data_IF_603410160591
#
_entry.id   IF_603410160591
#
_cell.length_a   1.000
_cell.length_b   1.000
_cell.length_c   1.000
_cell.angle_alpha   90.00
_cell.angle_beta   90.00
_cell.angle_gamma   90.00
#
_symmetry.space_group_name_H-M   'P 1'
#
loop_
_entity.id
_entity.type
_entity.pdbx_description
1 polymer ?
#
# COMPACT_ATOMS: atom_id res chain seq x y z
N UNK A 1 13.51 12.96 14.06
CA UNK A 1 12.12 12.49 13.69
C UNK A 1 10.80 12.39 14.43
N UNK A 2 10.37 13.25 15.01
CA UNK A 2 10.10 13.84 16.68
C UNK A 2 8.06 13.67 16.42
N UNK A 3 7.40 13.14 14.99
CA UNK A 3 6.32 13.70 15.02
C UNK A 3 6.01 11.82 14.63
N UNK A 4 4.19 11.51 15.54
CA UNK A 4 3.91 10.15 15.45
C UNK A 4 2.48 10.57 14.73
N UNK A 5 1.64 9.57 14.01
CA UNK A 5 0.38 9.70 13.72
C UNK A 5 -0.66 8.86 14.03
N UNK A 6 -1.41 8.90 14.99
CA UNK A 6 -2.31 8.17 15.29
C UNK A 6 -3.54 8.25 14.37
N UNK A 7 -3.76 7.21 14.44
CA UNK A 7 -5.29 6.64 13.33
C UNK A 7 -5.79 5.08 13.93
N UNK A 8 -6.94 5.13 13.06
CA UNK A 8 -8.01 4.03 13.72
C UNK A 8 -8.70 4.82 14.99
N UNK A 9 -9.17 6.24 15.50
CA UNK A 9 -9.36 7.22 16.72
C UNK A 9 -11.32 6.76 17.08
N UNK A 10 -11.54 6.58 18.14
CA UNK A 10 -13.20 6.53 18.36
C UNK A 10 -13.77 7.73 17.91
N UNK A 11 -15.21 7.77 17.16
CA UNK A 11 -15.69 9.00 17.07
C UNK A 11 -15.76 10.16 17.85
N UNK A 12 -15.60 9.40 19.36
CA UNK A 12 -15.67 10.60 20.43
C UNK A 12 -14.77 10.91 21.49
N UNK A 13 -13.26 10.81 20.64
CA UNK A 13 -11.86 11.15 20.83
C UNK A 13 -11.86 12.47 20.94
N UNK A 14 -11.92 13.38 22.09
CA UNK A 14 -11.56 14.44 22.45
C UNK A 14 -10.30 14.92 22.84
N UNK A 15 -10.16 16.11 22.07
CA UNK A 15 -8.85 17.14 22.82
C UNK A 15 -8.48 16.39 24.19
N UNK A 16 -8.98 16.66 25.02
CA UNK A 16 -8.51 16.49 26.26
C UNK A 16 -8.24 14.86 26.61
N UNK A 17 -8.95 14.17 25.94
CA UNK A 17 -8.43 12.19 26.01
C UNK A 17 -6.81 12.63 25.07
N UNK A 18 -7.09 13.03 24.22
CA UNK A 18 -5.39 12.61 23.79
C UNK A 18 -4.39 13.74 24.51
N UNK A 19 -4.89 14.60 24.90
CA UNK A 19 -3.84 15.35 26.16
C UNK A 19 -3.49 14.45 26.92
N UNK A 20 -4.39 14.01 27.65
CA UNK A 20 -4.16 12.98 28.97
C UNK A 20 -3.62 11.54 28.95
N UNK A 21 -3.73 11.21 27.76
CA UNK A 21 -3.04 10.12 26.88
C UNK A 21 -1.84 10.20 26.74
N UNK A 22 -1.60 11.01 25.73
CA UNK A 22 -0.01 11.51 25.09
C UNK A 22 0.91 11.76 25.47
N UNK A 23 0.44 12.98 26.92
CA UNK A 23 1.51 13.48 27.32
C UNK A 23 2.16 12.58 28.48
N UNK A 24 1.36 11.62 28.88
CA UNK A 24 1.92 10.85 29.89
C UNK A 24 3.76 10.14 28.84
N UNK A 25 4.16 10.15 27.93
CA UNK A 25 4.94 9.88 27.02
C UNK A 25 5.84 10.86 26.68
N UNK A 26 5.58 12.32 26.99
CA UNK A 26 6.84 13.23 26.94
C UNK A 26 6.22 14.88 26.73
N UNK A 27 6.46 15.63 26.91
CA UNK A 27 6.02 16.87 26.58
C UNK A 27 5.99 16.88 24.72
N UNK A 28 4.66 17.48 24.73
CA UNK A 28 3.82 17.63 23.04
C UNK A 28 4.18 19.04 22.88
N UNK A 29 4.59 18.98 21.61
CA UNK A 29 4.84 20.49 21.00
C UNK A 29 3.71 21.17 20.12
N UNK A 30 3.15 20.15 19.36
CA UNK A 30 2.07 20.38 18.37
C UNK A 30 1.41 19.13 18.08
N UNK A 31 -0.33 19.25 18.58
CA UNK A 31 -1.10 18.52 18.03
C UNK A 31 -1.83 19.09 17.01
N UNK A 32 -2.09 18.30 15.75
CA UNK A 32 -3.21 18.51 14.33
C UNK A 32 -3.80 17.31 14.44
N UNK A 33 -5.11 18.01 14.37
CA UNK A 33 -5.90 16.69 13.89
C UNK A 33 -6.83 17.20 12.30
N UNK A 34 -7.00 15.88 11.92
CA UNK A 34 -7.35 15.63 10.82
C UNK A 34 -8.84 14.88 10.58
N UNK A 35 -9.62 14.46 9.80
CA UNK A 35 -10.84 13.65 10.24
C UNK A 35 -10.64 12.02 10.49
N UNK A 36 -9.46 11.92 9.84
CA UNK A 36 -9.37 10.69 9.82
C UNK A 36 -8.00 10.29 10.99
N UNK A 37 -6.99 11.03 11.56
CA UNK A 37 -5.85 10.74 11.94
C UNK A 37 -5.48 12.04 13.12
N UNK A 38 -4.87 11.91 13.85
CA UNK A 38 -3.87 13.26 14.65
C UNK A 38 -2.14 12.61 14.56
N UNK A 39 -1.91 13.79 14.59
CA UNK A 39 -0.42 14.32 14.45
C UNK A 39 -0.17 14.98 15.81
N UNK A 40 0.59 14.07 16.55
CA UNK A 40 1.84 14.72 17.79
C UNK A 40 3.11 14.96 17.19
N UNK A 41 3.21 16.17 18.03
CA UNK A 41 4.85 16.17 17.59
C UNK A 41 5.62 16.50 18.82
N UNK A 42 6.20 15.56 19.20
CA UNK A 42 7.02 15.52 20.21
C UNK A 42 8.63 16.73 20.70
N UNK A 43 8.62 16.73 21.89
CA UNK A 43 9.96 17.34 21.95
C UNK A 43 11.39 17.02 21.78
N UNK A 44 11.04 15.34 22.19
CA UNK A 44 11.93 14.31 21.61
C UNK A 44 11.23 12.79 20.63
N UNK A 45 13.06 12.21 19.96
CA UNK A 45 12.36 11.51 19.11
C UNK A 45 11.73 10.14 20.75
N UNK A 46 12.63 10.15 21.85
CA UNK A 46 12.29 9.28 22.61
C UNK A 46 10.88 9.18 23.11
N UNK A 47 10.82 10.15 23.16
CA UNK A 47 8.71 10.04 23.66
C UNK A 47 8.14 10.02 22.47
N UNK A 48 8.30 9.60 21.11
CA UNK A 48 7.16 9.40 19.91
C UNK A 48 7.82 7.59 20.21
N UNK A 49 8.65 7.06 20.52
CA UNK A 49 8.88 5.97 20.82
C UNK A 49 8.38 5.14 22.25
N UNK A 50 8.34 5.83 22.88
CA UNK A 50 7.38 4.99 24.36
C UNK A 50 5.96 5.43 23.80
N UNK A 51 5.46 6.23 22.84
CA UNK A 51 4.15 6.30 22.63
C UNK A 51 3.87 5.20 21.63
N UNK A 52 4.73 4.80 20.91
CA UNK A 52 4.43 4.33 19.67
C UNK A 52 4.10 3.13 20.19
N UNK A 53 5.33 2.30 21.17
CA UNK A 53 5.16 1.27 21.83
C UNK A 53 4.14 0.37 22.74
N UNK A 54 4.21 1.21 23.81
CA UNK A 54 2.88 1.43 24.96
C UNK A 54 1.07 1.81 23.95
N UNK A 55 1.26 2.77 22.90
CA UNK A 55 -0.64 2.43 22.51
C UNK A 55 -0.77 2.35 21.22
N UNK A 56 0.16 2.11 20.39
CA UNK A 56 -0.07 0.87 18.85
C UNK A 56 -0.77 0.01 19.29
N UNK A 57 -1.73 -0.57 18.84
CA UNK A 57 -2.71 -1.56 19.09
C UNK A 57 -3.89 -1.28 20.37
N UNK A 58 -3.61 -0.31 21.04
CA UNK A 58 -4.57 0.15 22.79
C UNK A 58 -5.64 -0.20 22.27
N UNK A 59 -7.07 -0.57 23.16
CA UNK A 59 -8.10 -0.76 23.14
C UNK A 59 -8.77 0.82 23.75
N UNK A 60 -8.83 1.56 23.16
CA UNK A 60 -9.69 2.80 23.87
C UNK A 60 -11.05 3.13 23.17
N UNK A 61 -11.87 3.40 24.00
CA UNK A 61 -13.40 3.79 24.03
C UNK A 61 -13.65 2.56 22.87
N UNK A 62 -13.36 1.39 22.99
CA UNK A 62 -13.56 0.31 22.24
C UNK A 62 -13.02 0.52 20.70
N UNK A 63 -12.11 1.19 20.06
CA UNK A 63 -11.29 0.85 18.91
C UNK A 63 -10.64 0.60 19.26
N UNK A 64 -9.39 -0.11 18.59
CA UNK A 64 -7.95 -0.33 19.03
C UNK A 64 -7.01 0.88 18.12
N UNK A 65 -6.90 1.68 18.75
CA UNK A 65 -6.19 2.57 18.15
C UNK A 65 -5.08 2.34 17.07
N UNK A 66 -4.49 3.18 15.69
CA UNK A 66 -2.50 2.87 15.86
C UNK A 66 -2.09 3.96 15.72
N UNK A 67 -0.60 3.50 16.35
CA UNK A 67 -0.05 4.50 16.70
C UNK A 67 1.43 4.24 15.74
N UNK A 68 1.77 5.42 15.13
CA UNK A 68 3.26 4.82 13.66
C UNK A 68 3.71 5.80 13.76
N UNK A 69 4.73 6.53 13.17
CA UNK A 69 5.99 7.72 12.48
C UNK A 69 4.97 8.32 11.34
N UNK A 70 4.73 9.61 11.73
CA UNK A 70 4.08 10.04 10.82
C UNK A 70 4.91 10.61 10.22
N UNK A 71 5.60 10.01 8.85
CA UNK A 71 6.10 10.35 7.72
C UNK A 71 5.78 11.30 6.45
N UNK A 72 6.49 12.00 5.77
CA UNK A 72 5.91 12.94 5.28
C UNK A 72 5.61 11.95 4.06
N UNK A 73 4.27 12.84 3.42
CA UNK A 73 3.77 12.17 1.98
C UNK A 73 4.53 11.86 1.12
N UNK A 74 5.36 12.58 1.11
CA UNK A 74 6.18 13.00 -0.30
C UNK A 74 7.27 12.29 -0.21
N UNK A 75 7.64 11.88 1.07
CA UNK A 75 9.28 11.07 0.83
C UNK A 75 8.45 9.51 1.24
N UNK A 76 7.14 9.16 0.73
CA UNK A 76 6.62 7.64 1.19
C UNK A 76 6.83 7.23 -0.48
N UNK A 77 6.48 6.15 -0.22
CA UNK A 77 6.32 5.09 -1.84
C UNK A 77 6.27 3.88 -1.62
N UNK A 78 5.19 2.81 -2.38
CA UNK A 78 4.34 2.04 -2.42
C UNK A 78 4.97 1.37 -3.36
N UNK A 79 6.12 0.29 -3.33
CA UNK A 79 6.12 -1.27 -4.38
C UNK A 79 5.21 -2.31 -3.88
N UNK A 80 4.92 -2.63 -5.43
CA UNK A 80 3.95 -4.11 -5.81
C UNK A 80 4.68 -4.55 -7.04
N UNK A 81 4.47 -5.60 -6.60
CA UNK A 81 4.79 -6.55 -7.82
C UNK A 81 6.19 -7.19 -7.12
N UNK A 82 6.33 -7.27 -5.97
CA UNK A 82 7.94 -7.72 -5.35
C UNK A 82 7.88 -9.09 -5.07
N UNK A 83 8.89 -10.18 -5.90
CA UNK A 83 8.85 -11.83 -5.36
C UNK A 83 8.55 -12.41 -4.23
N UNK A 84 8.00 -13.34 -3.85
CA UNK A 84 7.31 -13.62 -2.38
C UNK A 84 8.94 -14.01 -1.94
N UNK A 85 9.81 -14.34 -2.68
CA UNK A 85 11.03 -15.07 -2.06
C UNK A 85 11.77 -13.73 -1.35
N UNK A 86 11.50 -13.00 -1.78
CA UNK A 86 12.65 -11.81 -1.41
C UNK A 86 12.71 -11.64 0.07
N UNK A 87 13.75 -10.85 0.80
CA UNK A 87 14.19 -10.35 2.19
C UNK A 87 14.16 -9.10 2.09
N UNK A 88 13.77 -8.34 3.81
CA UNK A 88 13.84 -6.95 3.50
C UNK A 88 15.01 -6.57 3.60
N UNK A 89 16.36 -7.10 3.63
CA UNK A 89 17.61 -6.77 3.51
C UNK A 89 17.99 -6.76 1.98
N UNK A 90 17.62 -7.60 1.25
CA UNK A 90 17.98 -7.93 -0.56
C UNK A 90 17.00 -6.39 -1.07
N UNK A 91 15.81 -5.88 -0.44
CA UNK A 91 15.05 -4.58 -1.07
C UNK A 91 15.68 -3.85 -0.39
N UNK A 92 16.65 -3.34 0.81
CA UNK A 92 17.37 -2.75 1.75
C UNK A 92 18.28 -1.99 0.46
N UNK A 93 19.10 -3.19 0.44
CA UNK A 93 20.42 -3.08 -0.76
C UNK A 93 20.37 -2.93 -1.74
N UNK A 94 19.01 -3.49 -2.67
CA UNK A 94 18.90 -2.71 -3.95
C UNK A 94 18.34 -1.21 -3.92
N UNK A 95 17.61 -0.39 -2.83
CA UNK A 95 16.38 0.31 -2.69
C UNK A 95 17.34 1.68 -2.19
N UNK A 96 18.47 1.23 -1.58
CA UNK A 96 19.62 2.51 -1.25
C UNK A 96 20.42 2.93 -2.09
N UNK A 97 20.29 2.21 -3.52
CA UNK A 97 20.71 2.55 -4.66
C UNK A 97 20.42 3.87 -5.08
N UNK A 98 18.65 4.09 -4.81
CA UNK A 98 18.04 5.07 -4.86
C UNK A 98 17.78 6.45 -4.58
N UNK A 99 18.50 6.64 -3.30
CA UNK A 99 18.43 7.17 -2.08
C UNK A 99 18.42 6.75 -0.49
N UNK A 100 18.90 7.44 0.69
CA UNK A 100 18.97 7.30 1.55
C UNK A 100 17.92 6.55 2.46
N UNK A 101 17.55 5.40 2.67
CA UNK A 101 16.42 4.85 3.21
C UNK A 101 16.19 5.36 4.68
N UNK A 102 15.09 6.40 5.18
CA UNK A 102 14.80 6.32 6.32
C UNK A 102 14.15 5.10 7.00
N UNK A 103 13.20 4.37 6.13
CA UNK A 103 12.25 3.28 6.76
C UNK A 103 12.07 2.82 5.49
N UNK A 104 11.69 1.10 5.72
CA UNK A 104 11.57 0.11 5.11
C UNK A 104 10.71 -0.72 5.65
N UNK A 105 9.43 -1.52 5.26
CA UNK A 105 8.46 -2.35 5.83
C UNK A 105 7.52 -3.43 4.69
N UNK A 106 7.62 -4.21 4.96
CA UNK A 106 5.87 -4.84 4.44
C UNK A 106 5.02 -4.50 5.14
N UNK A 107 3.79 -3.89 4.10
CA UNK A 107 3.00 -3.68 4.77
C UNK A 107 1.63 -4.93 3.85
N UNK A 108 1.80 -6.44 4.51
CA UNK A 108 1.00 -7.46 3.47
C UNK A 108 1.83 -7.73 2.18
N UNK A 109 1.46 -7.59 1.11
CA UNK A 109 2.03 -7.85 -0.12
C UNK A 109 2.87 -6.50 -0.70
N UNK A 110 2.83 -5.52 0.16
CA UNK A 110 2.81 -4.06 -0.47
C UNK A 110 4.60 -3.86 0.15
N UNK A 111 5.26 -3.52 -0.29
CA UNK A 111 6.33 -2.43 0.48
C UNK A 111 6.35 -1.09 0.24
N UNK A 112 6.42 -0.55 1.79
CA UNK A 112 6.40 0.79 2.19
C UNK A 112 7.71 0.93 1.93
N UNK A 113 8.34 1.96 1.58
CA UNK A 113 9.43 2.71 1.54
C UNK A 113 9.82 3.80 1.84
N UNK A 114 10.64 4.41 2.68
CA UNK A 114 10.26 6.04 2.91
C UNK A 114 11.81 6.62 2.79
N UNK A 115 12.33 7.61 1.75
CA UNK A 115 13.10 8.36 1.47
C UNK A 115 13.80 9.51 2.79
N UNK A 116 14.98 9.32 3.30
CA UNK A 116 15.24 10.61 3.89
C UNK A 116 14.81 11.87 3.04
N UNK A 117 15.53 11.74 1.78
CA UNK A 117 14.87 13.09 0.88
C UNK A 117 13.77 13.10 0.09
N UNK A 118 13.33 13.55 -0.24
CA UNK A 118 11.77 13.30 -0.64
C UNK A 118 11.80 13.79 -2.17
N UNK A 119 13.03 14.07 -2.65
CA UNK A 119 13.41 14.19 -4.47
C UNK A 119 13.80 12.87 -4.87
N UNK A 120 14.33 11.63 -3.67
CA UNK A 120 14.50 10.52 -4.22
C UNK A 120 13.31 9.67 -4.13
N UNK A 121 11.97 10.16 -3.47
CA UNK A 121 10.68 9.17 -3.54
C UNK A 121 10.08 9.84 -5.02
N UNK A 122 10.52 10.95 -5.67
CA UNK A 122 9.50 11.45 -6.38
C UNK A 122 10.63 11.38 -7.83
N UNK A 123 12.00 10.73 -7.42
CA UNK A 123 12.54 10.12 -8.82
C UNK A 123 12.23 8.55 -8.78
N UNK A 124 12.22 8.26 -8.03
CA UNK A 124 11.89 6.50 -7.77
C UNK A 124 10.42 6.05 -8.72
N UNK A 125 9.61 7.47 -7.97
CA UNK A 125 7.92 6.78 -9.06
C UNK A 125 8.07 7.40 -10.71
N UNK A 126 8.98 7.93 -11.18
CA UNK A 126 9.32 8.09 -12.41
C UNK A 126 9.55 7.10 -13.04
N UNK A 127 10.37 5.95 -12.34
CA UNK A 127 10.67 4.52 -12.49
C UNK A 127 9.90 3.54 -12.53
N UNK A 128 8.29 3.97 -12.54
CA UNK A 128 7.38 2.87 -12.38
C UNK A 128 7.57 2.17 -13.47
N UNK A 129 6.85 0.79 -13.17
CA UNK A 129 7.20 -0.42 -14.84
C UNK A 129 8.35 -0.14 -15.34
N UNK A 130 9.42 0.77 -15.01
CA UNK A 130 10.71 0.77 -15.92
C UNK A 130 12.09 -0.19 -14.96
N UNK A 131 12.07 -0.63 -13.84
CA UNK A 131 12.94 -1.30 -13.03
C UNK A 131 12.33 -2.47 -12.70
N UNK A 132 13.21 -3.33 -12.61
CA UNK A 132 12.82 -4.83 -12.17
C UNK A 132 13.69 -4.86 -11.26
N UNK A 133 13.44 -6.24 -10.51
CA UNK A 133 14.02 -6.78 -8.99
C UNK A 133 14.08 -8.15 -9.26
N UNK A 134 14.45 -8.98 -9.27
CA UNK A 134 14.41 -10.44 -9.57
C UNK A 134 13.73 -10.99 -10.78
N UNK A 135 13.98 -10.43 -12.21
CA UNK A 135 13.04 -10.18 -13.46
C UNK A 135 11.88 -10.05 -13.40
N UNK A 136 11.14 -9.09 -11.95
CA UNK A 136 9.51 -9.00 -11.69
C UNK A 136 9.90 -7.06 -12.55
N UNK A 137 9.31 -6.99 -13.08
CA UNK A 137 9.31 -5.62 -13.22
C UNK A 137 8.41 -4.33 -11.81
N UNK A 138 8.87 -3.80 -11.34
CA UNK A 138 8.30 -3.07 -9.92
C UNK A 138 7.13 -1.84 -10.19
N UNK A 139 5.76 -1.72 -9.30
CA UNK A 139 5.00 -1.20 -9.94
C UNK A 139 5.07 -0.65 -8.35
N UNK A 140 5.20 1.07 -8.82
CA UNK A 140 5.42 2.17 -7.86
C UNK A 140 4.45 3.33 -7.65
N UNK A 141 4.25 3.10 -6.49
CA UNK A 141 2.77 4.12 -6.36
C UNK A 141 3.27 5.35 -5.25
N UNK A 142 2.20 6.29 -4.89
CA UNK A 142 2.25 7.27 -3.51
C UNK A 142 1.11 6.82 -2.84
N UNK A 143 0.63 5.69 -3.10
CA UNK A 143 -0.61 5.30 -1.81
C UNK A 143 -0.63 3.24 -2.45
N UNK A 144 -1.11 2.95 -1.13
CA UNK A 144 -1.30 1.77 -0.82
C UNK A 144 -2.50 1.15 -2.16
N UNK A 145 -3.32 1.76 -2.78
CA UNK A 145 -3.99 1.70 -3.63
C UNK A 145 -3.01 1.16 -4.82
N UNK A 146 -2.73 0.37 -5.38
CA UNK A 146 -2.86 0.01 -6.38
C UNK A 146 -3.46 0.60 -7.74
N UNK A 147 -3.21 1.34 -8.43
CA UNK A 147 -3.93 1.52 -9.52
C UNK A 147 -5.05 0.28 -9.84
N UNK A 148 -6.12 0.52 -9.48
CA UNK A 148 -7.13 -0.48 -9.04
C UNK A 148 -6.91 -1.90 -10.07
N UNK A 149 -8.10 -2.89 -9.78
CA UNK A 149 -8.33 -3.92 -10.81
C UNK A 149 -9.10 -3.07 -12.07
N UNK A 150 -8.86 -1.84 -12.35
CA UNK A 150 -9.09 -1.43 -13.94
C UNK A 150 -8.21 -2.40 -14.96
N UNK A 151 -7.31 -2.81 -14.86
CA UNK A 151 -6.53 -3.67 -15.62
C UNK A 151 -7.03 -5.30 -15.60
N UNK A 152 -7.63 -5.32 -14.50
CA UNK A 152 -8.04 -7.11 -14.19
C UNK A 152 -9.54 -6.86 -14.21
N UNK A 153 -9.99 -8.29 -15.27
CA UNK A 153 -11.54 -8.72 -15.09
C UNK A 153 -11.61 -9.84 -14.22
N UNK A 154 -12.55 -9.81 -13.83
CA UNK A 154 -13.26 -11.31 -12.87
C UNK A 154 -14.39 -11.90 -13.86
N UNK A 155 -14.48 -13.11 -13.71
CA UNK A 155 -15.10 -13.57 -14.48
C UNK A 155 -15.70 -14.61 -13.26
N UNK A 156 -17.23 -14.47 -13.28
CA UNK A 156 -18.14 -15.64 -12.44
C UNK A 156 -18.54 -16.26 -13.48
N UNK A 157 -19.16 -18.00 -12.82
CA UNK A 157 -19.86 -18.69 -13.07
C UNK A 157 -19.02 -19.19 -14.37
N UNK A 158 -17.78 -19.25 -14.57
CA UNK A 158 -16.78 -20.29 -15.39
C UNK A 158 -17.08 -21.61 -15.49
N UNK A 159 -17.64 -22.54 -16.71
CA UNK A 159 -18.23 -23.63 -16.81
C UNK A 159 -16.43 -24.74 -16.61
N UNK A 160 -16.74 -26.01 -15.86
CA UNK A 160 -15.48 -26.59 -15.57
C UNK A 160 -14.91 -27.52 -16.88
N UNK A 161 -15.84 -26.95 -17.72
CA UNK A 161 -15.10 -27.44 -19.42
C UNK A 161 -14.00 -26.58 -19.86
N UNK A 162 -14.57 -25.12 -19.18
CA UNK A 162 -13.96 -24.50 -20.26
C UNK A 162 -11.73 -24.12 -19.52
N UNK A 163 -11.23 -24.34 -20.54
CA UNK A 163 -9.65 -23.99 -19.93
C UNK A 163 -9.06 -23.04 -20.28
N UNK A 164 -7.95 -22.59 -19.62
CA UNK A 164 -7.23 -21.66 -19.25
C UNK A 164 -6.84 -21.34 -21.39
N UNK A 165 -6.68 -22.35 -21.95
CA UNK A 165 -6.35 -22.27 -23.33
C UNK A 165 -7.72 -21.71 -24.00
N UNK A 166 -8.76 -21.90 -23.56
CA UNK A 166 -9.82 -21.38 -24.37
C UNK A 166 -10.62 -19.77 -23.58
N UNK A 167 -9.85 -19.63 -22.57
CA UNK A 167 -9.85 -18.43 -21.02
C UNK A 167 -8.96 -17.45 -22.27
N UNK A 168 -7.75 -18.28 -22.55
CA UNK A 168 -6.58 -17.10 -23.50
C UNK A 168 -7.55 -16.33 -24.62
N UNK A 169 -8.20 -17.45 -25.59
CA UNK A 169 -8.63 -17.26 -26.93
C UNK A 169 -9.41 -16.18 -26.67
N UNK A 170 -10.38 -16.75 -25.66
CA UNK A 170 -12.15 -15.79 -25.60
C UNK A 170 -11.35 -14.11 -25.55
N UNK A 171 -10.11 -13.86 -24.30
CA UNK A 171 -10.01 -12.48 -23.89
C UNK A 171 -9.27 -11.98 -24.70
N UNK A 172 -8.22 -12.38 -25.06
CA UNK A 172 -6.80 -11.98 -25.94
C UNK A 172 -7.48 -10.84 -27.23
N UNK A 173 -8.29 -10.95 -27.90
CA UNK A 173 -9.39 -10.34 -28.57
C UNK A 173 -8.93 -8.36 -28.37
N UNK A 174 -9.53 -8.78 -27.18
CA UNK A 174 -9.89 -7.30 -26.38
C UNK A 174 -7.98 -6.84 -25.78
N UNK A 175 -7.31 -7.16 -25.80
CA UNK A 175 -6.04 -6.86 -25.80
C UNK A 175 -4.69 -8.17 -25.73
N UNK A 176 -3.70 -6.98 -24.78
CA UNK A 176 -2.27 -8.14 -24.61
C UNK A 176 -2.67 -8.30 -23.16
N UNK A 177 -2.57 -10.06 -22.39
CA UNK A 177 -2.86 -10.46 -21.63
C UNK A 177 -1.37 -11.13 -21.05
N UNK A 178 -1.36 -10.11 -19.45
CA UNK A 178 -0.44 -9.88 -18.62
C UNK A 178 0.09 -11.33 -17.82
N UNK A 179 -1.53 -11.98 -17.74
CA UNK A 179 -1.89 -13.04 -17.31
C UNK A 179 -3.40 -13.53 -16.45
N UNK A 180 -3.18 -14.46 -16.62
CA UNK A 180 -5.06 -15.55 -16.21
C UNK A 180 -4.42 -16.79 -15.71
N UNK A 181 -6.08 -17.05 -15.28
CA UNK A 181 -6.10 -17.96 -14.23
C UNK A 181 -7.79 -18.40 -14.10
N UNK A 182 -7.65 -19.62 -13.69
CA UNK A 182 -9.53 -20.11 -14.00
C UNK A 182 -9.15 -21.07 -12.72
N UNK A 183 -10.03 -21.28 -11.11
CA UNK A 183 -10.31 -21.89 -10.17
C UNK A 183 -11.82 -21.79 -9.66
N UNK A 184 -12.28 -22.90 -9.34
CA UNK A 184 -13.63 -22.94 -8.71
C UNK A 184 -14.51 -22.20 -9.66
N UNK A 185 -14.94 -22.38 -10.35
CA UNK A 185 -15.99 -21.75 -11.56
C UNK A 185 -15.53 -20.26 -11.41
N UNK A 186 -14.44 -19.43 -11.03
CA UNK A 186 -14.08 -18.22 -11.23
C UNK A 186 -12.81 -17.90 -11.96
N UNK A 187 -12.71 -17.23 -13.26
CA UNK A 187 -11.69 -16.81 -13.61
C UNK A 187 -11.05 -15.32 -13.52
N UNK A 188 -9.90 -14.89 -13.76
CA UNK A 188 -9.23 -13.72 -13.68
C UNK A 188 -8.55 -13.61 -15.24
N UNK A 189 -8.52 -12.32 -15.36
CA UNK A 189 -7.82 -11.89 -16.77
C UNK A 189 -6.74 -10.31 -16.54
N UNK A 190 -6.03 -10.28 -16.85
CA UNK A 190 -5.14 -9.34 -16.73
C UNK A 190 -4.39 -9.01 -17.24
N UNK A 191 -4.96 -7.58 -18.15
CA UNK A 191 -4.58 -7.13 -19.45
C UNK A 191 -3.68 -5.95 -18.93
N UNK A 192 -2.34 -5.77 -20.30
CA UNK A 192 -1.76 -4.69 -20.24
C UNK A 192 -2.51 -3.35 -19.83
N UNK A 193 -3.05 -3.38 -21.18
CA UNK A 193 -4.36 -1.54 -20.76
C UNK A 193 -5.46 -1.51 -20.33
N UNK A 194 -5.36 -0.90 -19.13
CA UNK A 194 -6.81 -0.67 -18.61
C UNK A 194 -8.01 -0.60 -19.65
N UNK A 195 -7.82 0.02 -21.43
CA UNK A 195 -8.68 0.02 -22.13
C UNK A 195 -9.11 -1.45 -22.81
N UNK A 196 -8.64 -1.97 -22.46
CA UNK A 196 -8.59 -3.58 -22.92
C UNK A 196 -9.62 -4.40 -21.56
N UNK A 197 -9.21 -4.02 -20.64
CA UNK A 197 -9.83 -4.88 -19.51
C UNK A 197 -11.69 -3.74 -19.57
N UNK A 198 -11.56 -2.91 -19.75
CA UNK A 198 -13.40 -2.21 -20.13
C UNK A 198 -13.45 -2.77 -21.24
N UNK A 199 -12.86 -2.58 -22.54
CA UNK A 199 -13.83 -3.55 -23.94
C UNK A 199 -14.29 -4.87 -23.48
N UNK A 200 -13.07 -5.59 -22.51
CA UNK A 200 -13.28 -7.10 -22.00
C UNK A 200 -15.07 -7.16 -21.35
N UNK A 201 -14.47 -6.36 -20.37
CA UNK A 201 -16.05 -5.84 -19.43
C UNK A 201 -17.20 -5.86 -20.54
N UNK A 202 -16.81 -4.66 -21.40
CA UNK A 202 -18.58 -4.34 -22.15
C UNK A 202 -19.00 -5.21 -22.73
N UNK A 203 -17.99 -6.36 -23.66
CA UNK A 203 -18.33 -7.52 -24.74
C UNK A 203 -18.49 -8.52 -24.00
N UNK A 204 -18.45 -8.63 -22.94
CA UNK A 204 -18.22 -10.40 -22.43
C UNK A 204 -19.46 -10.16 -21.16
N UNK A 205 -19.37 -9.12 -20.38
CA UNK A 205 -20.78 -8.99 -19.34
C UNK A 205 -22.02 -9.52 -20.08
N UNK A 206 -22.50 -10.22 -19.17
CA UNK A 206 -23.77 -11.05 -19.65
C UNK A 206 -23.94 -11.99 -20.62
N UNK A 207 -22.97 -12.39 -21.09
CA UNK A 207 -22.52 -13.47 -22.47
C UNK A 207 -22.66 -15.03 -21.56
N UNK A 208 -23.57 -15.71 -22.15
CA UNK A 208 -23.14 -17.35 -22.07
C UNK A 208 -22.24 -18.04 -22.34
#
# INVERSE_FOLDING_TARGET
MNKIIVSNIPNNFTNDDIHKIFSLYGTIKNISNTQKAIFITYSSKQSCVEAINKLNGKLIKEQYIKVDWAYERDSKVYIHNIPIDTTLDELNTFFSYYGEILHIKFLKNILLLVFVNKKDASNLLLLNGKISFKKNYLKISTSTNSTTHKHCVYIYNVSNEVTEMDFLQMFSKYGEIISSGIKNNKGYVNFEKESSALKAVKYMDGKK
#
